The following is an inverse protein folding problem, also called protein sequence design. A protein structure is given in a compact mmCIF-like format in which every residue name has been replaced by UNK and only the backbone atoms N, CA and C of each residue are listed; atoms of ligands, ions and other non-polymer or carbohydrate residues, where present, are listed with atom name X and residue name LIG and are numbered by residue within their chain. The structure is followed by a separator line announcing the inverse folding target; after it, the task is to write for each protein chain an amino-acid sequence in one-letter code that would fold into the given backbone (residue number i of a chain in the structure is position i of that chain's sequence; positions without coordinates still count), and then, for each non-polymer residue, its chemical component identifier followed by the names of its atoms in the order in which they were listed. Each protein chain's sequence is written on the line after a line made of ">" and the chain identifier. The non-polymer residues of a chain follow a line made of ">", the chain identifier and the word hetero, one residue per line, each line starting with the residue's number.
data_IF_513337272412
#
_entry.id   IF_513337272412
#
_cell.length_a   1.000
_cell.length_b   1.000
_cell.length_c   1.000
_cell.angle_alpha   90.00
_cell.angle_beta   90.00
_cell.angle_gamma   90.00
#
_symmetry.space_group_name_H-M   'P 1'
#
loop_
_entity.id
_entity.type
_entity.pdbx_description
1 polymer ?
#
# COMPACT_ATOMS: atom_id res chain seq x y z
N UNK A 1 3.40 6.84 -18.44
CA UNK A 1 3.17 6.42 -17.32
C UNK A 1 4.69 5.26 -16.79
N UNK A 2 5.08 4.46 -17.17
CA UNK A 2 5.89 3.70 -16.71
C UNK A 2 7.22 4.69 -17.10
N UNK A 3 7.58 5.38 -18.07
CA UNK A 3 8.31 6.13 -18.07
C UNK A 3 8.15 7.34 -17.47
N UNK A 4 7.11 7.81 -16.66
CA UNK A 4 7.56 8.81 -15.70
C UNK A 4 7.27 7.89 -14.17
N UNK A 5 6.93 7.01 -14.32
CA UNK A 5 7.34 6.64 -13.18
C UNK A 5 9.29 6.01 -13.03
N UNK A 6 9.89 5.19 -13.59
CA UNK A 6 11.28 5.16 -14.17
C UNK A 6 12.24 6.77 -14.30
N UNK A 7 11.64 7.45 -14.56
CA UNK A 7 12.41 9.12 -14.38
C UNK A 7 12.01 9.25 -13.18
N UNK A 8 11.27 8.97 -12.32
CA UNK A 8 11.15 9.52 -10.85
C UNK A 8 11.78 8.27 -9.66
N UNK A 9 11.35 7.31 -9.83
CA UNK A 9 11.73 6.63 -9.05
C UNK A 9 13.99 5.96 -9.12
N UNK A 10 14.15 6.43 -10.45
CA UNK A 10 15.50 6.26 -10.93
C UNK A 10 15.86 4.77 -10.63
N UNK A 11 17.21 4.52 -10.07
CA UNK A 11 17.44 3.33 -9.36
C UNK A 11 17.19 2.64 -8.15
N UNK A 12 15.88 3.06 -8.02
CA UNK A 12 14.65 2.71 -6.88
C UNK A 12 13.60 1.83 -7.16
N UNK A 13 13.69 1.96 -8.33
CA UNK A 13 12.43 0.78 -9.57
C UNK A 13 13.21 0.11 -10.58
N UNK A 14 13.08 -0.94 -10.11
CA UNK A 14 13.51 -2.15 -11.42
C UNK A 14 12.14 -2.26 -12.45
N UNK A 15 11.91 -2.02 -13.30
CA UNK A 15 11.01 -2.22 -14.31
C UNK A 15 11.09 -3.41 -14.90
N UNK A 16 10.51 -4.62 -14.55
CA UNK A 16 10.70 -6.06 -15.15
C UNK A 16 9.07 -5.79 -16.05
N UNK A 17 9.47 -5.82 -17.56
CA UNK A 17 8.40 -6.77 -18.50
C UNK A 17 8.30 -7.98 -18.75
N UNK A 18 7.67 -8.62 -18.66
CA UNK A 18 7.40 -9.95 -19.36
C UNK A 18 5.98 -9.98 -20.18
N UNK A 19 6.17 -11.34 -21.24
CA UNK A 19 5.00 -10.89 -22.02
C UNK A 19 3.95 -11.75 -21.36
N UNK A 20 2.79 -11.79 -21.76
CA UNK A 20 1.64 -12.79 -21.09
C UNK A 20 0.32 -12.93 -22.13
N UNK A 21 1.04 -13.38 -23.85
CA UNK A 21 0.08 -13.44 -24.90
C UNK A 21 -1.24 -14.22 -24.46
N UNK A 22 -2.75 -13.89 -25.01
CA UNK A 22 -3.65 -14.12 -24.62
C UNK A 22 -4.22 -14.94 -25.75
N UNK A 23 -3.79 -16.36 -26.19
CA UNK A 23 -3.60 -17.15 -27.27
C UNK A 23 -5.02 -17.29 -27.52
N UNK A 24 -5.95 -17.50 -26.93
CA UNK A 24 -7.57 -18.50 -26.47
C UNK A 24 -7.90 -16.96 -27.36
N UNK A 25 -8.13 -15.90 -27.31
CA UNK A 25 -8.34 -14.50 -28.07
C UNK A 25 -7.59 -14.10 -28.68
N UNK A 26 -6.25 -14.05 -29.56
CA UNK A 26 -5.78 -13.22 -30.39
C UNK A 26 -4.24 -14.39 -31.19
N UNK A 27 -4.84 -14.52 -31.46
CA UNK A 27 -4.42 -15.61 -32.81
C UNK A 27 -2.77 -15.17 -33.12
N UNK A 28 -2.85 -13.92 -33.10
CA UNK A 28 -0.89 -13.12 -33.27
C UNK A 28 -0.27 -12.97 -32.16
N UNK A 29 -0.97 -13.41 -30.97
CA UNK A 29 -0.04 -12.56 -29.67
C UNK A 29 0.98 -12.75 -29.55
N UNK A 30 1.80 -14.30 -29.86
CA UNK A 30 2.66 -14.66 -29.70
C UNK A 30 3.70 -14.37 -31.17
N UNK A 31 3.22 -14.01 -32.22
CA UNK A 31 4.06 -13.47 -32.90
C UNK A 31 4.25 -11.97 -33.12
N UNK A 32 3.01 -11.27 -32.33
CA UNK A 32 3.40 -9.77 -31.81
C UNK A 32 4.54 -9.63 -31.08
N UNK A 33 4.67 -10.65 -29.99
CA UNK A 33 5.62 -10.88 -29.20
C UNK A 33 7.16 -11.21 -29.41
N UNK A 34 6.96 -12.22 -30.34
CA UNK A 34 8.34 -12.52 -30.69
C UNK A 34 9.10 -11.11 -31.67
N UNK A 35 8.28 -10.49 -32.09
CA UNK A 35 8.58 -9.60 -33.30
C UNK A 35 9.09 -8.08 -32.12
N UNK A 36 8.41 -7.79 -31.04
CA UNK A 36 9.15 -6.65 -30.25
C UNK A 36 10.27 -7.72 -29.35
N UNK A 37 10.68 -9.09 -28.97
CA UNK A 37 11.64 -9.18 -29.43
C UNK A 37 13.08 -9.18 -30.09
N UNK A 38 12.24 -9.67 -31.40
CA UNK A 38 13.23 -9.33 -32.17
C UNK A 38 14.08 -8.43 -32.62
N UNK A 39 13.07 -6.84 -32.34
CA UNK A 39 13.89 -5.38 -32.24
C UNK A 39 14.77 -5.89 -30.98
N UNK A 40 14.14 -5.83 -30.13
CA UNK A 40 14.99 -5.86 -28.95
C UNK A 40 16.21 -6.59 -28.87
N UNK A 41 16.42 -7.39 -29.68
CA UNK A 41 17.82 -8.02 -29.73
C UNK A 41 18.63 -6.65 -30.53
N UNK A 42 18.07 -6.02 -31.18
CA UNK A 42 18.61 -5.26 -31.90
C UNK A 42 18.43 -3.66 -31.24
N UNK A 43 18.39 -3.81 -30.01
CA UNK A 43 18.16 -2.19 -29.72
C UNK A 43 16.88 -1.58 -29.37
N UNK A 44 15.31 -1.73 -30.13
CA UNK A 44 14.76 -1.45 -30.06
C UNK A 44 13.14 -1.89 -30.01
N UNK A 45 13.66 -2.50 -28.52
CA UNK A 45 12.24 -3.32 -27.80
C UNK A 45 11.26 -2.30 -27.58
N UNK A 46 11.11 -1.02 -27.11
CA UNK A 46 10.99 -0.24 -26.57
C UNK A 46 9.41 0.59 -27.52
N UNK A 47 10.67 0.80 -28.63
CA UNK A 47 9.64 1.72 -29.77
C UNK A 47 9.36 1.08 -30.88
N UNK A 48 9.31 -0.38 -30.67
CA UNK A 48 8.99 -1.47 -31.76
C UNK A 48 7.48 -1.78 -30.72
N UNK A 49 7.75 -2.16 -29.46
CA UNK A 49 6.23 -2.54 -28.73
C UNK A 49 5.41 -1.71 -28.99
N UNK A 50 5.98 -0.07 -28.69
CA UNK A 50 5.12 0.93 -28.63
C UNK A 50 3.84 1.01 -30.24
N UNK A 51 4.98 1.10 -31.11
CA UNK A 51 4.50 1.04 -32.52
C UNK A 51 3.31 -0.01 -32.64
N UNK A 52 3.11 -1.39 -32.19
CA UNK A 52 2.54 -2.35 -31.90
C UNK A 52 1.24 -2.03 -31.95
N UNK A 53 0.92 -0.97 -30.28
CA UNK A 53 -0.18 -1.23 -30.00
C UNK A 53 -0.54 0.13 -30.64
N UNK A 54 -0.23 1.00 -30.94
CA UNK A 54 -0.61 2.59 -31.61
C UNK A 54 -1.18 2.05 -33.03
N UNK A 55 -0.75 1.16 -33.74
CA UNK A 55 -0.75 0.38 -34.86
C UNK A 55 -2.31 -0.60 -34.68
N UNK A 56 -2.12 -0.59 -33.86
CA UNK A 56 -2.82 -2.42 -33.58
C UNK A 56 -4.10 -2.24 -34.91
N UNK A 57 -5.20 -1.57 -34.89
CA UNK A 57 -5.83 -1.43 -36.29
C UNK A 57 -5.43 -1.80 -37.48
N UNK A 58 -4.38 -1.81 -37.58
CA UNK A 58 -3.77 -2.31 -39.00
C UNK A 58 -3.45 -3.54 -39.55
N UNK A 59 -3.51 -4.16 -38.04
CA UNK A 59 -3.13 -5.53 -38.42
C UNK A 59 -3.77 -6.46 -37.33
N UNK A 60 -4.75 -6.22 -36.42
CA UNK A 60 -5.08 -6.76 -35.71
C UNK A 60 -6.52 -8.01 -36.21
N UNK A 61 -6.68 -7.54 -37.59
CA UNK A 61 -8.08 -8.45 -38.22
C UNK A 61 -7.28 -9.06 -39.49
N UNK A 62 -6.01 -9.23 -39.33
CA UNK A 62 -5.07 -9.81 -40.67
C UNK A 62 -5.25 -11.48 -39.97
N UNK A 63 -4.29 -11.96 -41.05
CA UNK A 63 -4.00 -13.57 -40.64
C UNK A 63 -2.66 -13.39 -40.44
N UNK A 64 -2.04 -14.59 -39.44
CA UNK A 64 -1.06 -14.32 -39.07
C UNK A 64 0.03 -14.14 -39.89
N UNK A 65 0.03 -14.75 -41.42
CA UNK A 65 0.86 -14.03 -42.35
C UNK A 65 0.82 -12.69 -42.79
N UNK A 66 -0.23 -12.25 -43.37
CA UNK A 66 -0.31 -10.29 -43.37
C UNK A 66 -0.10 -9.85 -42.39
N UNK A 67 -0.33 -10.33 -41.19
CA UNK A 67 0.61 -9.29 -40.13
C UNK A 67 1.73 -9.64 -39.99
N UNK A 68 2.29 -10.71 -40.24
CA UNK A 68 3.88 -10.85 -39.94
C UNK A 68 4.44 -10.25 -41.16
N UNK A 69 3.93 -9.72 -42.40
CA UNK A 69 4.47 -8.83 -43.18
C UNK A 69 4.39 -6.95 -42.88
N UNK A 70 3.27 -6.92 -42.32
CA UNK A 70 3.47 -5.91 -41.31
C UNK A 70 4.32 -5.39 -40.60
N UNK A 71 4.60 -6.49 -39.30
CA UNK A 71 5.87 -6.53 -38.39
C UNK A 71 6.93 -5.88 -39.61
N UNK A 72 7.30 -6.75 -40.51
CA UNK A 72 8.76 -6.56 -41.34
C UNK A 72 8.71 -4.97 -41.62
N UNK A 73 7.36 -4.62 -41.84
CA UNK A 73 7.46 -3.33 -42.71
C UNK A 73 7.63 -2.20 -41.42
N UNK A 74 7.20 -2.80 -40.49
CA UNK A 74 7.53 -1.93 -38.68
C UNK A 74 8.77 -1.98 -38.73
N UNK A 75 9.89 -3.11 -39.09
CA UNK A 75 10.98 -3.36 -38.86
C UNK A 75 11.31 -2.69 -39.25
N UNK A 76 11.36 -2.60 -41.32
CA UNK A 76 12.06 -1.57 -41.97
C UNK A 76 11.75 -0.20 -41.44
N UNK A 77 10.45 0.33 -41.12
CA UNK A 77 10.45 1.67 -40.98
C UNK A 77 11.91 2.46 -39.89
N UNK A 78 11.59 1.55 -38.54
CA UNK A 78 12.84 1.29 -37.43
C UNK A 78 14.16 1.37 -38.29
N UNK A 79 14.79 1.43 -39.46
CA UNK A 79 15.94 0.87 -40.06
C UNK A 79 16.95 -0.10 -39.18
N UNK A 80 15.81 -1.04 -38.54
CA UNK A 80 16.66 -2.77 -38.20
C UNK A 80 17.06 -3.42 -39.33
N UNK A 81 17.60 -4.00 -38.90
CA UNK A 81 18.04 -5.65 -39.99
C UNK A 81 16.98 -6.37 -40.28
N UNK A 82 16.31 -5.82 -41.22
CA UNK A 82 14.83 -6.80 -41.75
C UNK A 82 15.50 -8.26 -42.06
N UNK A 83 16.82 -8.44 -41.94
CA UNK A 83 17.06 -9.98 -42.80
C UNK A 83 16.95 -10.66 -41.38
N UNK A 84 17.88 -10.61 -40.20
CA UNK A 84 17.89 -11.08 -39.30
C UNK A 84 16.56 -11.29 -38.35
N UNK A 85 15.55 -9.99 -38.65
CA UNK A 85 14.18 -9.40 -37.70
C UNK A 85 13.10 -10.96 -38.91
N UNK A 86 13.34 -10.94 -40.05
CA UNK A 86 12.39 -12.23 -40.66
C UNK A 86 12.87 -13.76 -40.33
N UNK A 87 14.29 -13.62 -40.20
CA UNK A 87 14.83 -14.66 -39.95
C UNK A 87 14.47 -15.71 -38.32
N UNK A 88 13.91 -14.09 -37.62
CA UNK A 88 13.70 -14.69 -36.15
C UNK A 88 12.29 -14.92 -36.05
N UNK A 89 11.42 -14.24 -37.03
CA UNK A 89 10.20 -14.77 -36.63
C UNK A 89 9.88 -16.05 -38.24
N UNK A 90 10.68 -16.44 -38.65
CA UNK A 90 10.69 -17.40 -39.48
C UNK A 90 11.17 -18.79 -38.88
N UNK A 91 11.89 -18.94 -37.27
CA UNK A 91 12.34 -19.42 -36.50
C UNK A 91 11.73 -19.73 -35.25
N UNK A 92 11.03 -18.70 -35.28
CA UNK A 92 10.35 -18.92 -33.79
C UNK A 92 11.53 -18.26 -32.97
N UNK A 93 12.23 -17.41 -33.32
CA UNK A 93 13.96 -17.49 -32.25
C UNK A 93 13.45 -17.28 -30.80
N UNK A 94 12.16 -16.56 -30.48
CA UNK A 94 12.00 -15.81 -29.32
C UNK A 94 10.97 -16.67 -28.65
N UNK A 95 9.81 -17.63 -29.25
CA UNK A 95 9.04 -18.76 -28.76
C UNK A 95 9.01 -19.13 -27.48
N UNK A 96 10.46 -19.25 -27.29
CA UNK A 96 10.70 -19.95 -26.20
C UNK A 96 10.98 -19.08 -24.83
N UNK A 97 10.98 -18.00 -24.96
CA UNK A 97 10.67 -16.88 -23.92
C UNK A 97 9.79 -16.28 -23.39
N UNK A 98 8.63 -16.29 -24.71
CA UNK A 98 7.70 -16.03 -24.69
C UNK A 98 6.49 -16.90 -23.75
N UNK A 99 7.29 -18.31 -24.09
CA UNK A 99 6.12 -19.26 -23.40
C UNK A 99 6.62 -19.41 -22.23
N UNK A 100 7.82 -19.60 -22.00
CA UNK A 100 8.31 -19.33 -20.55
C UNK A 100 7.67 -18.01 -19.56
N UNK A 101 7.83 -16.76 -20.20
CA UNK A 101 7.34 -15.93 -19.79
C UNK A 101 5.75 -16.03 -19.06
N UNK A 102 5.29 -16.42 -20.16
CA UNK A 102 3.80 -16.82 -20.24
C UNK A 102 3.43 -18.07 -19.29
N UNK A 103 4.17 -18.92 -18.61
CA UNK A 103 3.95 -19.94 -17.78
C UNK A 103 4.25 -19.97 -16.77
N UNK A 104 5.07 -18.86 -16.44
CA UNK A 104 5.97 -17.86 -15.01
C UNK A 104 4.71 -17.02 -14.17
N UNK A 105 3.76 -16.39 -15.72
CA UNK A 105 2.96 -15.61 -14.90
C UNK A 105 1.57 -16.08 -14.79
N UNK A 106 1.54 -18.01 -15.43
CA UNK A 106 0.10 -18.24 -15.26
C UNK A 106 0.38 -18.95 -13.47
N UNK A 107 1.95 -19.32 -13.51
CA UNK A 107 2.42 -20.10 -11.70
C UNK A 107 1.70 -19.03 -11.21
N UNK A 108 2.32 -17.72 -11.30
CA UNK A 108 1.77 -17.09 -10.40
C UNK A 108 0.54 -16.59 -10.55
N UNK A 109 -0.61 -16.81 -11.02
CA UNK A 109 -2.32 -17.00 -11.10
C UNK A 109 -2.64 -15.67 -11.49
N UNK A 110 -1.97 -14.66 -12.90
CA UNK A 110 -1.89 -13.71 -13.46
C UNK A 110 -2.55 -13.99 -14.11
N UNK A 111 -4.24 -13.39 -14.15
CA UNK A 111 -5.53 -13.85 -15.22
C UNK A 111 -5.90 -12.84 -16.34
N UNK A 112 -4.74 -11.89 -15.94
CA UNK A 112 -5.16 -11.00 -17.33
C UNK A 112 -3.76 -10.16 -17.40
N UNK A 113 -4.08 -9.02 -18.58
CA UNK A 113 -3.04 -7.83 -18.76
C UNK A 113 -3.76 -6.54 -18.76
N UNK A 114 -3.12 -5.71 -18.36
CA UNK A 114 -2.05 -5.80 -17.79
C UNK A 114 -2.16 -6.17 -16.43
N UNK A 115 -0.77 -6.79 -15.87
CA UNK A 115 -0.62 -7.09 -14.40
C UNK A 115 -0.16 -6.16 -14.08
N UNK A 116 0.24 -5.77 -12.57
CA UNK A 116 1.22 -5.25 -11.93
C UNK A 116 2.28 -5.60 -11.24
N UNK A 117 3.26 -6.43 -10.89
CA UNK A 117 3.67 -6.63 -9.02
C UNK A 117 4.93 -5.78 -8.96
N UNK A 118 4.10 -5.30 -7.30
CA UNK A 118 4.95 -4.43 -6.67
C UNK A 118 5.46 -5.16 -5.34
N UNK A 119 6.91 -5.16 -5.49
CA UNK A 119 7.36 -6.15 -4.08
C UNK A 119 6.86 -7.25 -3.59
N UNK A 120 6.67 -8.08 -4.90
CA UNK A 120 5.67 -9.30 -4.88
C UNK A 120 5.03 -9.73 -4.53
N UNK A 121 3.63 -8.41 -4.30
CA UNK A 121 2.30 -8.33 -4.31
C UNK A 121 1.79 -7.82 -5.63
N UNK A 122 0.71 -8.49 -6.30
CA UNK A 122 -0.36 -8.12 -7.08
C UNK A 122 -0.98 -6.91 -7.00
N UNK A 123 -0.62 -5.92 -7.71
CA UNK A 123 -1.20 -4.55 -7.59
C UNK A 123 -2.91 -4.55 -7.86
N UNK A 124 -3.58 -3.82 -7.05
CA UNK A 124 -4.95 -4.46 -7.48
C UNK A 124 -5.58 -3.17 -7.80
N UNK A 125 -5.53 -3.86 -9.44
CA UNK A 125 -5.85 -2.56 -10.46
C UNK A 125 -7.16 -2.03 -10.39
N UNK A 126 -8.12 -3.05 -9.81
CA UNK A 126 -9.48 -1.96 -9.58
C UNK A 126 -9.56 -1.24 -8.30
N UNK A 127 -9.04 -1.93 -7.85
CA UNK A 127 -9.47 -0.55 -6.55
C UNK A 127 -8.26 0.52 -6.17
N UNK A 128 -6.66 0.32 -6.69
CA UNK A 128 -6.19 1.56 -6.31
C UNK A 128 -5.72 1.58 -8.07
N UNK A 129 -5.81 3.46 -8.16
CA UNK A 129 -5.64 3.61 -9.62
C UNK A 129 -4.10 3.48 -9.76
N UNK A 130 -3.55 3.05 -11.16
CA UNK A 130 -2.02 2.92 -11.17
C UNK A 130 -1.29 4.21 -11.84
N UNK A 131 -1.31 4.66 -10.72
CA UNK A 131 -0.66 6.46 -10.95
C UNK A 131 0.46 6.04 -9.63
N UNK A 132 1.23 8.03 -9.49
CA UNK A 132 2.07 8.10 -7.99
C UNK A 132 1.17 7.34 -6.96
N UNK A 133 0.24 8.22 -6.69
CA UNK A 133 -0.16 8.34 -5.49
C UNK A 133 -0.50 6.79 -4.76
N UNK A 134 -1.00 6.00 -5.66
CA UNK A 134 -1.40 4.52 -5.65
C UNK A 134 -0.73 3.80 -5.70
N UNK A 135 0.60 4.16 -6.22
CA UNK A 135 1.47 3.08 -6.23
C UNK A 135 2.60 3.11 -4.54
N UNK A 136 2.37 4.48 -4.14
CA UNK A 136 3.30 5.24 -2.94
C UNK A 136 2.22 4.28 -2.27
N UNK A 137 1.13 4.56 -1.67
CA UNK A 137 0.21 4.00 -1.12
C UNK A 137 0.49 2.56 -1.18
N UNK A 138 0.55 1.54 -2.19
CA UNK A 138 0.29 0.14 -2.07
C UNK A 138 1.76 -0.21 -1.41
N UNK A 139 3.20 0.47 -1.72
CA UNK A 139 4.13 -0.14 -0.99
C UNK A 139 4.34 0.34 0.01
N UNK A 140 3.50 1.08 0.90
CA UNK A 140 3.55 1.23 2.26
C UNK A 140 2.79 0.60 2.99
N UNK A 141 1.69 0.55 2.36
CA UNK A 141 0.81 -0.76 2.81
C UNK A 141 1.37 -2.10 3.00
N UNK A 142 2.01 -2.41 1.80
CA UNK A 142 2.60 -4.13 1.65
C UNK A 142 3.97 -3.96 2.51
N UNK A 143 4.90 -3.25 2.60
CA UNK A 143 6.09 -2.51 3.53
C UNK A 143 5.69 -3.21 4.77
N UNK A 144 4.30 -3.08 5.31
CA UNK A 144 3.79 -2.97 6.94
C UNK A 144 3.78 -4.76 6.81
N UNK A 145 3.31 -5.36 5.69
CA UNK A 145 3.47 -6.83 5.95
C UNK A 145 4.05 -7.37 6.91
N UNK A 146 5.86 -6.84 6.52
CA UNK A 146 6.73 -7.94 7.14
C UNK A 146 6.90 -7.01 8.43
N UNK A 147 6.55 -6.21 9.21
CA UNK A 147 6.17 -5.18 10.34
C UNK A 147 4.38 -6.48 11.11
N UNK A 148 4.02 -7.12 10.55
CA UNK A 148 2.89 -7.71 11.29
C UNK A 148 3.28 -8.38 11.84
N UNK A 149 2.51 -8.56 13.85
CA UNK A 149 2.53 -9.01 14.55
C UNK A 149 1.39 -10.59 14.10
N UNK A 150 1.68 -11.75 15.36
CA UNK A 150 0.55 -12.57 15.41
C UNK A 150 -0.15 -12.00 16.35
N UNK A 151 -0.62 -12.40 17.32
CA UNK A 151 -1.93 -12.56 18.29
C UNK A 151 -0.83 -12.03 19.12
N UNK A 152 -1.28 -10.68 20.46
CA UNK A 152 -0.13 -10.21 20.84
C UNK A 152 0.07 -11.01 22.76
N UNK A 153 1.15 -11.25 22.94
CA UNK A 153 1.29 -12.06 24.42
C UNK A 153 0.60 -11.23 25.31
N UNK A 154 0.04 -11.69 26.54
CA UNK A 154 0.23 -10.79 27.96
C UNK A 154 1.03 -10.27 28.26
N UNK A 155 0.99 -9.00 28.41
CA UNK A 155 2.58 -8.01 28.53
C UNK A 155 2.08 -7.50 29.92
N UNK A 156 0.98 -6.80 30.13
CA UNK A 156 0.15 -6.31 31.12
C UNK A 156 -0.87 -6.96 32.56
N UNK A 157 -0.50 -6.90 33.52
CA UNK A 157 -1.70 -7.22 34.69
C UNK A 157 -2.89 -6.44 34.90
N UNK A 158 -3.73 -6.80 34.00
CA UNK A 158 -5.52 -5.62 34.08
C UNK A 158 -5.57 -5.21 35.11
N UNK A 159 -5.23 -5.43 36.88
CA UNK A 159 -5.11 -4.93 37.94
C UNK A 159 -4.36 -4.59 38.29
N UNK A 160 -3.42 -3.95 37.78
CA UNK A 160 -2.41 -2.52 37.91
C UNK A 160 -2.55 -1.45 36.77
N UNK A 161 -2.56 -0.33 37.29
CA UNK A 161 -2.15 1.36 36.85
C UNK A 161 -1.33 0.95 35.88
N UNK A 162 -1.49 1.28 34.78
CA UNK A 162 -0.34 2.06 33.38
C UNK A 162 -0.59 3.28 32.73
N UNK A 163 0.15 3.92 32.61
CA UNK A 163 0.98 5.37 31.95
C UNK A 163 1.41 5.28 31.02
N UNK A 164 1.47 5.38 29.82
CA UNK A 164 2.08 5.47 28.34
C UNK A 164 2.12 6.83 28.52
N UNK A 165 3.69 7.53 27.88
CA UNK A 165 4.20 8.97 27.29
C UNK A 165 4.37 8.10 26.12
N UNK A 166 3.85 9.25 24.89
CA UNK A 166 3.67 9.56 23.52
C UNK A 166 4.68 10.92 23.38
N UNK A 167 6.05 10.64 23.02
CA UNK A 167 6.68 11.42 22.64
C UNK A 167 6.84 11.72 21.25
N UNK A 168 6.49 12.98 20.72
CA UNK A 168 6.17 13.65 19.38
C UNK A 168 7.38 14.67 19.42
N UNK A 169 7.45 15.01 17.93
CA UNK A 169 7.74 16.53 17.77
C UNK A 169 7.78 17.73 18.23
N UNK A 170 6.37 17.93 18.32
CA UNK A 170 5.82 18.63 19.12
C UNK A 170 5.90 19.01 21.06
N UNK A 171 6.31 17.57 21.60
CA UNK A 171 5.98 17.11 23.15
C UNK A 171 5.32 16.40 23.49
N UNK A 172 5.62 16.20 24.46
CA UNK A 172 5.49 14.76 25.31
C UNK A 172 3.84 14.41 25.36
N UNK A 173 2.90 13.68 25.05
CA UNK A 173 1.67 13.33 25.70
C UNK A 173 1.70 12.47 26.83
N UNK A 174 0.74 12.72 27.77
CA UNK A 174 1.12 11.32 28.86
C UNK A 174 -0.27 11.04 28.94
N UNK A 175 -0.57 9.47 28.90
CA UNK A 175 -1.67 9.10 28.99
C UNK A 175 -2.07 7.54 30.45
N UNK A 176 -3.29 7.94 30.80
CA UNK A 176 -3.46 7.11 31.84
C UNK A 176 -4.18 6.23 31.29
N UNK A 177 -3.81 4.69 30.92
CA UNK A 177 -4.53 3.60 30.30
C UNK A 177 -5.50 2.57 31.88
N UNK A 178 -6.52 2.60 30.74
CA UNK A 178 -7.78 1.85 31.58
C UNK A 178 -8.03 0.21 31.05
N UNK A 179 -6.38 -0.18 32.01
CA UNK A 179 -6.24 -1.73 31.73
C UNK A 179 -7.50 -2.73 31.87
N UNK A 180 -8.24 -1.86 33.29
CA UNK A 180 -9.44 -2.55 33.99
C UNK A 180 -10.62 -3.03 33.25
N UNK A 181 -11.04 -1.93 32.38
CA UNK A 181 -11.85 -1.46 31.10
C UNK A 181 -11.94 -2.28 29.85
N UNK A 182 -10.36 -2.15 29.62
CA UNK A 182 -10.22 -2.49 28.09
C UNK A 182 -8.95 -3.11 28.15
N UNK A 183 -9.35 -4.65 29.42
CA UNK A 183 -7.91 -5.29 28.91
C UNK A 183 -6.96 -5.70 28.02
N UNK A 184 -8.16 -6.40 27.37
CA UNK A 184 -7.39 -6.79 25.44
C UNK A 184 -7.27 -5.79 24.47
N UNK A 185 -7.42 -4.59 24.68
CA UNK A 185 -7.19 -3.47 23.75
C UNK A 185 -5.91 -2.93 24.67
N UNK A 186 -5.75 -2.45 25.52
CA UNK A 186 -4.68 -1.50 26.26
C UNK A 186 -3.57 -2.63 26.37
N UNK A 187 -3.63 -3.99 26.58
CA UNK A 187 -2.76 -4.89 26.15
C UNK A 187 -2.17 -5.01 24.84
N UNK A 188 -3.14 -4.94 23.93
CA UNK A 188 -2.61 -4.50 22.46
C UNK A 188 -1.73 -3.36 21.98
N UNK A 189 -2.59 -2.54 23.25
CA UNK A 189 -1.80 -1.40 22.80
C UNK A 189 -0.08 -0.98 23.19
N UNK A 190 -0.04 -1.59 24.32
CA UNK A 190 0.81 -2.06 25.58
C UNK A 190 2.09 -2.64 24.62
N UNK A 191 1.58 -3.76 24.10
CA UNK A 191 2.39 -4.99 23.34
C UNK A 191 3.22 -4.16 21.85
N UNK A 192 2.25 -3.19 21.20
CA UNK A 192 2.86 -2.80 20.17
C UNK A 192 3.99 -1.99 20.17
N UNK A 193 3.67 -0.98 21.57
CA UNK A 193 4.17 -0.28 21.97
C UNK A 193 5.70 -0.22 22.40
N UNK A 194 5.85 -1.34 22.72
CA UNK A 194 7.07 -2.04 23.86
C UNK A 194 7.97 -2.86 22.20
N UNK A 195 7.20 -3.15 21.13
CA UNK A 195 8.11 -3.67 19.78
C UNK A 195 7.93 -2.16 18.84
N UNK A 196 7.81 -1.12 19.36
CA UNK A 196 7.98 -0.21 18.54
C UNK A 196 7.43 0.08 17.04
N UNK A 197 6.29 -0.62 17.00
CA UNK A 197 5.26 -0.43 16.64
C UNK A 197 4.90 1.73 16.31
N UNK A 198 5.03 1.84 17.52
CA UNK A 198 4.17 3.58 17.59
C UNK A 198 5.53 4.57 17.08
N UNK A 199 7.00 3.72 16.99
CA UNK A 199 7.99 4.52 16.65
C UNK A 199 8.76 5.00 15.07
N UNK A 200 8.31 6.50 15.42
CA UNK A 200 8.39 6.98 13.50
C UNK A 200 7.30 7.22 13.53
N UNK A 201 6.20 6.93 13.63
CA UNK A 201 4.52 7.26 13.29
C UNK A 201 4.14 8.44 12.81
N UNK A 202 3.59 8.82 11.97
CA UNK A 202 2.69 10.52 11.76
C UNK A 202 1.01 9.94 12.17
N UNK A 203 0.81 11.48 13.06
CA UNK A 203 -0.56 11.57 12.73
C UNK A 203 -1.17 11.73 11.34
N UNK A 204 -1.76 10.93 10.85
CA UNK A 204 -2.47 10.82 9.66
C UNK A 204 -3.69 11.22 9.26
N UNK A 205 -4.49 11.32 10.36
CA UNK A 205 -5.42 12.22 9.97
C UNK A 205 -5.70 13.05 11.56
N UNK A 206 -6.01 14.09 11.10
CA UNK A 206 -6.45 14.93 11.94
C UNK A 206 -7.11 16.11 11.48
N UNK A 207 -8.37 15.99 12.43
CA UNK A 207 -9.27 16.96 11.80
C UNK A 207 -10.12 17.99 12.98
N UNK A 208 -10.21 19.04 12.82
CA UNK A 208 -10.23 20.78 13.31
C UNK A 208 -11.22 20.00 14.38
N UNK A 209 -11.79 20.44 15.92
CA UNK A 209 -13.20 20.34 16.65
C UNK A 209 -13.14 18.57 16.85
N UNK A 210 -12.72 17.80 16.43
CA UNK A 210 -13.08 16.61 16.34
C UNK A 210 -11.53 15.82 16.93
N UNK A 211 -10.54 14.97 16.28
CA UNK A 211 -9.57 14.29 17.27
C UNK A 211 -8.24 14.58 16.32
N UNK A 212 -7.35 13.56 16.71
CA UNK A 212 -5.78 13.35 16.28
C UNK A 212 -5.71 11.99 16.29
N UNK A 213 -5.72 11.49 14.70
CA UNK A 213 -5.57 10.02 14.78
C UNK A 213 -3.90 9.80 14.24
N UNK A 214 -3.43 8.58 14.33
CA UNK A 214 -2.06 7.76 14.64
C UNK A 214 -2.58 6.87 14.87
N UNK A 215 -1.27 5.85 14.67
CA UNK A 215 -1.28 4.11 15.25
C UNK A 215 -0.88 3.23 13.61
N UNK A 216 -1.21 3.91 12.76
CA UNK A 216 -0.81 3.73 11.76
C UNK A 216 0.94 3.63 10.64
N UNK A 217 1.67 2.94 10.63
CA UNK A 217 3.39 2.27 10.66
C UNK A 217 3.35 3.47 8.84
N UNK A 218 2.22 2.95 8.11
CA UNK A 218 2.87 3.42 6.63
C UNK A 218 1.99 4.57 6.25
N UNK A 219 1.09 5.19 7.64
CA UNK A 219 0.67 6.55 7.52
C UNK A 219 -0.55 6.49 6.19
N UNK A 220 -0.66 5.94 5.82
CA UNK A 220 -1.79 5.53 4.55
C UNK A 220 -3.35 5.75 5.37
N UNK A 221 -3.62 5.79 6.84
CA UNK A 221 -4.90 5.11 7.48
C UNK A 221 -5.22 3.64 7.08
N UNK A 222 -4.80 2.58 6.53
CA UNK A 222 -5.06 1.68 6.25
C UNK A 222 -4.45 0.47 6.98
N UNK A 223 -2.92 0.92 7.50
CA UNK A 223 -2.06 -0.12 8.24
C UNK A 223 -2.61 -0.88 9.38
N UNK A 224 -2.55 -1.76 9.75
CA UNK A 224 -2.66 -2.86 10.87
C UNK A 224 -1.92 -3.58 11.10
N UNK A 225 -1.90 -4.16 12.23
CA UNK A 225 -0.39 -4.97 13.43
C UNK A 225 -0.81 -6.35 12.40
N UNK A 226 -1.45 -6.81 11.77
CA UNK A 226 -1.47 -8.46 11.06
C UNK A 226 -2.83 -9.33 12.07
N UNK A 227 -3.37 -8.36 13.30
CA UNK A 227 -4.57 -9.13 13.69
C UNK A 227 -5.63 -8.32 14.38
N UNK A 228 -6.48 -8.20 14.64
CA UNK A 228 -7.87 -7.82 15.14
C UNK A 228 -8.13 -7.72 16.52
N UNK A 229 -8.57 -6.80 17.38
CA UNK A 229 -9.42 -7.09 18.68
C UNK A 229 -10.80 -6.95 18.38
N UNK A 230 -11.34 -7.65 19.36
CA UNK A 230 -12.80 -7.26 19.88
C UNK A 230 -13.41 -5.83 20.18
N UNK A 231 -14.25 -5.03 20.52
CA UNK A 231 -15.13 -4.34 21.01
C UNK A 231 -15.08 -3.81 22.53
N UNK A 232 -14.45 -3.38 23.43
CA UNK A 232 -14.42 -3.61 24.62
C UNK A 232 -15.24 -2.22 25.73
N UNK A 233 -16.44 -2.10 25.39
CA UNK A 233 -17.27 -1.22 25.75
C UNK A 233 -17.59 -1.03 27.04
N UNK A 234 -16.91 -0.02 27.78
CA UNK A 234 -17.38 0.22 29.51
C UNK A 234 -18.37 1.60 29.52
N UNK A 235 -19.58 1.34 30.42
CA UNK A 235 -20.50 2.20 30.59
C UNK A 235 -19.09 3.49 31.67
N UNK A 236 -18.34 2.92 32.33
CA UNK A 236 -16.93 3.99 33.16
C UNK A 236 -16.46 5.38 32.53
N UNK A 237 -16.47 5.21 31.09
CA UNK A 237 -15.56 6.12 30.10
C UNK A 237 -16.86 6.46 29.15
N UNK A 238 -16.58 7.60 28.52
CA UNK A 238 -17.17 8.61 28.05
C UNK A 238 -16.73 9.39 27.00
N UNK A 239 -17.23 9.54 26.04
CA UNK A 239 -16.77 10.64 25.11
C UNK A 239 -17.04 12.10 25.26
N UNK A 240 -16.96 12.22 26.91
CA UNK A 240 -17.65 13.89 27.19
C UNK A 240 -16.97 15.23 27.35
N UNK A 241 -15.54 14.67 27.17
CA UNK A 241 -14.49 15.74 27.79
C UNK A 241 -13.36 15.59 26.35
N UNK A 242 -12.22 16.40 26.14
CA UNK A 242 -11.25 16.47 25.77
C UNK A 242 -10.56 15.36 26.24
N UNK A 243 -9.26 15.13 25.15
CA UNK A 243 -8.08 13.84 25.53
C UNK A 243 -8.73 12.71 25.54
N UNK A 244 -9.48 12.27 25.42
CA UNK A 244 -10.52 10.79 25.34
C UNK A 244 -9.50 9.93 23.83
N UNK A 245 -8.58 8.88 24.78
CA UNK A 245 -8.27 7.70 23.97
C UNK A 245 -8.68 6.85 24.14
N UNK A 246 -8.96 6.76 22.20
CA UNK A 246 -9.82 5.20 22.42
C UNK A 246 -8.89 4.91 20.46
N UNK A 247 -9.43 3.37 20.30
CA UNK A 247 -8.42 2.50 19.40
C UNK A 247 -9.77 3.05 18.04
N UNK A 248 -9.14 3.73 16.64
CA UNK A 248 -9.92 3.77 15.36
C UNK A 248 -10.25 2.09 15.25
N UNK A 249 -11.11 1.98 13.94
CA UNK A 249 -11.90 1.00 13.68
C UNK A 249 -12.65 0.83 12.40
N UNK A 250 -12.47 -0.26 11.83
CA UNK A 250 -13.58 -0.17 10.23
C UNK A 250 -14.79 -0.44 10.28
N UNK A 251 -15.50 -0.30 11.44
CA UNK A 251 -16.26 -1.37 11.98
C UNK A 251 -16.72 -2.40 13.12
N UNK A 252 -17.39 -3.29 13.73
CA UNK A 252 -17.25 -3.87 15.02
C UNK A 252 -16.53 -4.61 15.01
N UNK A 253 -15.83 -4.99 16.13
CA UNK A 253 -14.56 -5.80 16.12
C UNK A 253 -13.60 -5.71 15.39
N UNK A 254 -12.99 -4.79 14.44
CA UNK A 254 -11.80 -4.20 14.05
C UNK A 254 -10.80 -3.07 14.85
N UNK A 255 -11.03 -3.32 16.23
CA UNK A 255 -9.48 -2.80 16.69
C UNK A 255 -8.33 -2.86 16.83
N UNK A 256 -7.25 -2.39 15.94
CA UNK A 256 -5.94 -2.77 15.67
C UNK A 256 -4.92 -1.97 16.34
N UNK A 257 -4.01 -1.05 15.27
CA UNK A 257 -2.67 -0.47 16.22
C UNK A 257 -2.75 1.00 16.21
N UNK A 258 -4.12 1.38 15.11
CA UNK A 258 -4.76 2.97 15.11
C UNK A 258 -5.70 3.32 16.26
N UNK A 259 -5.16 4.45 16.97
CA UNK A 259 -5.95 4.89 17.59
C UNK A 259 -5.97 6.52 17.87
N UNK A 260 -7.00 7.12 18.23
CA UNK A 260 -7.23 8.67 18.18
C UNK A 260 -7.09 9.44 19.21
N UNK A 261 -7.01 10.59 19.62
CA UNK A 261 -7.57 11.63 20.64
C UNK A 261 -7.84 12.74 20.35
N UNK A 262 -9.33 12.55 21.42
CA UNK A 262 -9.98 13.89 20.82
C UNK A 262 -9.94 15.96 21.08
N UNK A 263 -10.47 16.24 20.43
CA UNK A 263 -9.97 17.40 20.60
C UNK A 263 -11.07 18.29 22.09
N UNK A 264 -12.29 17.55 22.22
CA UNK A 264 -13.01 18.18 22.46
C UNK A 264 -14.34 16.60 22.93
N UNK A 265 -15.83 16.95 23.18
CA UNK A 265 -16.65 16.22 23.60
C UNK A 265 -16.73 15.81 22.33
N UNK A 266 -17.38 14.64 22.68
CA UNK A 266 -17.48 13.82 20.84
C UNK A 266 -18.65 12.26 21.28
N UNK A 267 -19.95 12.43 21.98
CA UNK A 267 -20.04 11.66 22.61
C UNK A 267 -21.66 10.77 21.64
N UNK A 268 -21.45 11.17 20.45
CA UNK A 268 -21.52 9.71 19.13
C UNK A 268 -20.96 8.72 18.88
N UNK A 269 -19.51 8.90 18.95
CA UNK A 269 -18.33 8.10 19.15
C UNK A 269 -19.00 7.04 20.05
N UNK A 270 -19.44 7.28 20.99
CA UNK A 270 -20.01 6.13 22.29
C UNK A 270 -20.68 4.80 21.86
N UNK A 271 -20.48 4.01 22.31
CA UNK A 271 -21.08 2.60 22.43
C UNK A 271 -20.37 1.42 21.01
N UNK A 272 -19.14 2.80 20.37
CA UNK A 272 -18.68 2.17 18.54
C UNK A 272 -17.20 1.99 18.98
N UNK A 273 -16.68 2.77 19.58
CA UNK A 273 -15.11 2.60 20.02
C UNK A 273 -14.57 2.09 21.59
N UNK A 274 -13.87 1.39 21.44
CA UNK A 274 -12.89 0.97 22.53
C UNK A 274 -11.87 2.06 22.92
N UNK A 275 -12.47 2.94 24.36
CA UNK A 275 -11.49 3.28 25.53
C UNK A 275 -10.61 2.99 26.01
N UNK A 276 -9.45 3.32 25.61
CA UNK A 276 -8.30 2.63 26.20
C UNK A 276 -7.81 3.75 27.36
N UNK A 277 -8.10 4.57 27.63
CA UNK A 277 -7.15 5.93 28.25
C UNK A 277 -7.59 7.23 28.26
N UNK A 278 -6.97 8.03 28.87
CA UNK A 278 -7.32 9.61 28.55
C UNK A 278 -6.15 10.37 29.23
N UNK A 279 -6.17 11.44 28.28
CA UNK A 279 -4.70 12.27 28.70
C UNK A 279 -4.16 12.98 30.01
N UNK A 280 -3.62 12.60 30.46
CA UNK A 280 -3.60 13.85 31.75
C UNK A 280 -2.49 14.65 31.80
N UNK A 281 -1.80 14.74 30.95
CA UNK A 281 -0.62 15.74 30.40
C UNK A 281 -0.30 16.14 29.07
N UNK A 282 -0.57 17.14 28.63
CA UNK A 282 0.21 17.50 27.02
C UNK A 282 -1.17 17.52 26.36
N UNK A 283 -2.07 18.00 26.92
CA UNK A 283 -3.36 18.22 26.19
C UNK A 283 -3.03 18.80 25.15
N UNK A 284 -2.29 20.37 25.45
CA UNK A 284 -2.05 21.45 24.86
C UNK A 284 -0.78 21.01 23.61
N UNK A 285 -0.17 19.89 23.88
CA UNK A 285 0.75 19.38 22.61
C UNK A 285 -0.02 18.48 21.22
N UNK A 286 -0.98 17.61 21.83
CA UNK A 286 -2.52 17.12 21.18
C UNK A 286 -2.92 18.18 20.38
N UNK A 287 -3.53 19.31 21.03
CA UNK A 287 -4.56 20.29 20.20
C UNK A 287 -3.16 21.44 19.17
N UNK A 288 -1.74 21.21 19.05
CA UNK A 288 -1.20 21.72 18.39
C UNK A 288 -0.35 20.63 17.57
N UNK A 289 -1.09 19.35 17.50
CA UNK A 289 -0.93 18.91 15.98
C UNK A 289 -1.36 19.29 14.82
N UNK A 290 -0.77 19.56 14.00
CA UNK A 290 -0.91 20.12 12.47
C UNK A 290 -2.02 19.60 11.95
N UNK A 291 -3.54 19.86 11.59
CA UNK A 291 -4.50 19.57 10.53
C UNK A 291 -4.20 18.73 9.52
N UNK A 292 -5.03 18.08 9.71
CA UNK A 292 -4.22 16.99 8.36
C UNK A 292 -5.63 15.91 7.75
N UNK A 293 -6.35 16.84 6.77
CA UNK A 293 -7.73 16.19 6.30
C UNK A 293 -7.46 15.36 4.94
N UNK A 294 -7.35 13.74 5.27
CA UNK A 294 -6.99 13.32 4.30
C UNK A 294 -7.73 13.36 2.31
N UNK A 295 -9.02 14.00 3.19
CA UNK A 295 -9.54 13.83 1.77
C UNK A 295 -9.72 15.23 0.96
N UNK A 296 -8.37 16.48 1.95
CA UNK A 296 -7.77 17.41 0.80
C UNK A 296 -6.54 16.98 0.29
N UNK A 297 -6.27 15.81 0.01
CA UNK A 297 -5.00 15.07 0.02
C UNK A 297 -3.84 16.30 0.35
N UNK A 298 -3.54 16.54 1.18
CA UNK A 298 -2.35 17.50 1.96
C UNK A 298 -0.98 17.40 1.07
N UNK A 299 -0.30 17.86 0.62
CA UNK A 299 1.20 17.57 0.26
C UNK A 299 2.26 17.79 1.26
N UNK A 300 2.04 17.55 3.09
CA UNK A 300 2.64 17.70 3.70
C UNK A 300 2.69 16.54 4.19
N UNK A 301 3.64 16.14 5.17
CA UNK A 301 3.87 15.11 6.50
C UNK A 301 3.17 15.16 7.81
N UNK A 302 2.15 14.49 8.03
CA UNK A 302 1.66 15.02 9.82
C UNK A 302 2.71 14.88 10.86
N UNK A 303 2.60 15.51 11.79
CA UNK A 303 3.62 15.53 12.65
C UNK A 303 4.04 14.04 13.29
N UNK A 304 5.41 13.86 13.66
CA UNK A 304 5.83 12.26 14.28
C UNK A 304 5.62 12.06 15.43
N UNK A 305 5.63 10.91 16.02
CA UNK A 305 5.59 10.32 17.07
C UNK A 305 6.53 9.84 17.04
N UNK A 306 7.92 10.17 17.87
CA UNK A 306 8.84 9.82 17.73
C UNK A 306 9.08 7.59 18.42
N UNK A 307 8.18 7.94 19.64
CA UNK A 307 8.50 6.79 20.59
C UNK A 307 7.07 6.84 21.34
N UNK A 308 6.73 5.43 21.75
CA UNK A 308 5.72 5.35 22.72
C UNK A 308 6.87 4.53 24.06
N UNK A 309 6.34 5.03 25.23
CA UNK A 309 7.05 4.29 25.98
C UNK A 309 5.89 4.01 27.51
N UNK A 310 5.69 3.25 28.11
CA UNK A 310 5.20 2.65 28.83
C UNK A 310 5.96 2.29 30.14
N UNK A 311 5.00 2.41 31.52
CA UNK A 311 5.12 2.95 32.76
C UNK A 311 4.42 1.98 33.76
N UNK A 312 4.65 1.28 34.49
CA UNK A 312 3.62 0.75 35.64
C UNK A 312 3.61 1.47 36.74
N UNK A 313 2.62 1.89 37.01
CA UNK A 313 2.28 2.64 38.65
C UNK A 313 2.44 2.25 40.04
#
# INVERSE_FOLDING_TARGET
>A
MLEQLQAEFGDEMVLAYRHFPLTSIHNKAVLSAEAAEAAGAQDAFWEYHDLLFERQGAWAEQTPDEAKETFIGYAEELDLDVDQFTADLDNGTYSDLVAEAQATAQEAQLTGTPSVIVNGYVFPLQQIPLNREGIEFFIDVTRLAEKQFGLPTQVIDPTKEYQATISTEKGDIVIDLFADTAPTNVNSFVYLAQNGWYDDVTFHRVLEDFMAQAGDPSGTGFGWPGYRCEDEISPSHSFDEAGVVALANSGPDTNGGQFFITFGPTPHLSDSFTIIGRVTSGQEVVDSITLRDPEQNPDFEGDRILAVTISEK
#
